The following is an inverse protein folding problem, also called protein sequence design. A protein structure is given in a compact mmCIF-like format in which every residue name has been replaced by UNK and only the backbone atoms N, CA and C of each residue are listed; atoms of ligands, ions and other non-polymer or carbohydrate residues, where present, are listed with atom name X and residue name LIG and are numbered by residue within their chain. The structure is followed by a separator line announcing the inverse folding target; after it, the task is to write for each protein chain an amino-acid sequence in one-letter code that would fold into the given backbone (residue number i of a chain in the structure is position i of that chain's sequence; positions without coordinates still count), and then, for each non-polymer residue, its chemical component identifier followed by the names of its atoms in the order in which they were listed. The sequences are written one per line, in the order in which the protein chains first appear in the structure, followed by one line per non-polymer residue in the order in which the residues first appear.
data_IF_340978566154
#
_entry.id   IF_340978566154
#
_cell.length_a   1.000
_cell.length_b   1.000
_cell.length_c   1.000
_cell.angle_alpha   90.00
_cell.angle_beta   90.00
_cell.angle_gamma   90.00
#
_symmetry.space_group_name_H-M   'P 1'
#
loop_
_entity.id
_entity.type
_entity.pdbx_description
1 polymer ?
#
# COMPACT_ATOMS: atom_id res chain seq x y z
N UNK A 1 -25.66 -17.96 59.16
CA UNK A 1 -26.04 -17.10 57.65
C UNK A 1 -24.96 -16.39 57.32
N UNK A 2 -24.23 -17.25 56.53
CA UNK A 2 -23.01 -17.19 55.61
C UNK A 2 -23.54 -16.04 54.41
N UNK A 3 -23.16 -14.36 54.06
CA UNK A 3 -23.53 -13.53 53.18
C UNK A 3 -22.27 -13.75 52.33
N UNK A 4 -22.78 -14.37 51.30
CA UNK A 4 -21.94 -14.63 49.84
C UNK A 4 -21.99 -12.78 49.51
N UNK A 5 -21.11 -12.71 49.31
CA UNK A 5 -20.40 -11.27 48.67
C UNK A 5 -19.95 -11.72 47.36
N UNK A 6 -20.84 -11.77 46.72
CA UNK A 6 -20.53 -12.24 45.45
C UNK A 6 -19.48 -10.90 44.71
N UNK A 7 -18.54 -11.48 44.51
CA UNK A 7 -17.44 -10.22 44.05
C UNK A 7 -17.32 -10.42 42.51
N UNK A 8 -18.38 -9.15 42.49
CA UNK A 8 -18.41 -8.67 40.78
C UNK A 8 -16.66 -8.73 40.17
N UNK A 9 -16.65 -9.92 39.46
CA UNK A 9 -14.98 -9.22 38.67
C UNK A 9 -15.63 -8.59 37.47
N UNK A 10 -15.76 -7.43 37.50
CA UNK A 10 -15.69 -6.60 35.87
C UNK A 10 -14.67 -7.54 35.31
N UNK A 11 -14.72 -8.06 34.36
CA UNK A 11 -14.23 -8.63 33.27
C UNK A 11 -13.88 -7.81 32.34
N UNK A 12 -12.35 -7.01 32.47
CA UNK A 12 -11.99 -6.31 31.38
C UNK A 12 -11.83 -6.85 30.27
N UNK A 13 -12.69 -6.42 29.29
CA UNK A 13 -12.99 -6.67 27.74
C UNK A 13 -11.22 -6.42 27.34
N UNK A 14 -10.48 -7.30 27.14
CA UNK A 14 -9.12 -6.85 26.34
C UNK A 14 -9.37 -6.93 25.20
N UNK A 15 -9.63 -6.21 24.28
CA UNK A 15 -9.70 -5.80 23.36
C UNK A 15 -8.07 -5.90 22.68
N UNK A 16 -8.45 -7.05 21.81
CA UNK A 16 -7.12 -7.67 21.44
C UNK A 16 -6.44 -6.85 19.66
N UNK A 17 -5.55 -5.92 20.20
CA UNK A 17 -5.54 -5.04 18.96
C UNK A 17 -4.89 -5.56 17.67
N UNK A 18 -6.15 -5.17 17.02
CA UNK A 18 -5.77 -5.65 15.45
C UNK A 18 -4.52 -4.72 15.16
N UNK A 19 -3.80 -5.94 14.30
CA UNK A 19 -2.89 -5.52 13.32
C UNK A 19 -2.89 -5.14 12.16
N UNK A 20 -2.11 -4.23 11.79
CA UNK A 20 -2.66 -3.67 10.64
C UNK A 20 -1.86 -4.38 9.68
N UNK A 21 -2.89 -4.51 8.56
CA UNK A 21 -2.22 -5.36 7.47
C UNK A 21 -0.68 -4.87 7.08
N UNK A 22 0.12 -5.83 6.21
CA UNK A 22 1.25 -5.29 6.08
C UNK A 22 0.89 -4.99 4.27
N UNK A 23 1.42 -3.52 4.12
CA UNK A 23 1.71 -2.92 2.90
C UNK A 23 2.94 -3.43 1.82
N UNK A 24 2.73 -3.40 0.72
CA UNK A 24 3.66 -4.17 -0.34
C UNK A 24 3.87 -2.90 -1.62
N UNK A 25 4.91 -2.86 -1.60
CA UNK A 25 5.32 -1.83 -3.20
C UNK A 25 5.32 -3.02 -4.12
N UNK A 26 4.25 -1.70 -5.00
CA UNK A 26 4.12 -1.96 -6.57
C UNK A 26 5.34 -1.57 -7.74
N UNK A 27 6.40 -2.57 -7.84
CA UNK A 27 7.66 -1.59 -8.78
C UNK A 27 7.35 -2.32 -10.20
N UNK A 28 7.72 -0.92 -10.93
CA UNK A 28 7.69 -0.95 -12.29
C UNK A 28 9.26 -1.64 -13.07
N UNK A 29 9.35 -2.25 -13.94
CA UNK A 29 11.06 -2.63 -14.33
C UNK A 29 10.61 -2.28 -16.16
N UNK A 30 11.86 -1.57 -16.31
CA UNK A 30 12.33 -1.05 -17.37
C UNK A 30 12.33 -2.53 -18.78
N UNK A 31 11.79 -1.96 -19.71
CA UNK A 31 12.58 -3.07 -20.98
C UNK A 31 12.91 -2.06 -22.25
N UNK A 32 13.47 -2.97 -23.06
CA UNK A 32 13.66 -2.19 -24.70
C UNK A 32 12.00 -1.97 -25.19
N UNK A 33 11.20 -2.75 -25.76
CA UNK A 33 10.39 -3.02 -26.34
C UNK A 33 8.83 -2.30 -25.89
N UNK A 34 8.32 -2.19 -24.30
CA UNK A 34 7.23 -1.20 -24.03
C UNK A 34 7.70 0.27 -24.35
N UNK A 35 6.74 0.91 -25.50
CA UNK A 35 6.68 2.28 -25.89
C UNK A 35 6.35 3.18 -24.44
N UNK A 36 7.04 4.15 -24.44
CA UNK A 36 7.06 5.09 -23.27
C UNK A 36 6.07 5.68 -23.03
N UNK A 37 5.11 5.97 -23.95
CA UNK A 37 3.40 6.55 -23.58
C UNK A 37 2.53 5.46 -23.00
N UNK A 38 2.74 4.49 -23.55
CA UNK A 38 2.24 3.41 -23.37
C UNK A 38 2.07 2.82 -21.48
N UNK A 39 3.71 3.20 -21.03
CA UNK A 39 3.76 2.86 -19.94
C UNK A 39 3.43 4.08 -18.77
N UNK A 40 3.01 5.33 -19.83
CA UNK A 40 2.20 6.67 -18.76
C UNK A 40 1.27 6.38 -18.95
N UNK A 41 0.39 5.74 -20.11
CA UNK A 41 -0.64 5.36 -19.84
C UNK A 41 -1.44 4.27 -18.91
N UNK A 42 -0.32 3.28 -18.36
CA UNK A 42 -0.63 2.63 -17.69
C UNK A 42 -0.93 3.61 -15.90
N UNK A 43 0.41 3.65 -15.69
CA UNK A 43 0.41 4.80 -14.53
C UNK A 43 -1.00 5.35 -14.06
N UNK A 44 -1.36 6.48 -15.33
CA UNK A 44 -2.40 7.13 -15.12
C UNK A 44 -3.52 6.56 -15.05
N UNK A 45 -3.89 5.21 -15.75
CA UNK A 45 -5.17 4.43 -15.66
C UNK A 45 -5.02 3.50 -14.00
N UNK A 46 -4.08 2.88 -13.94
CA UNK A 46 -4.04 2.00 -12.62
C UNK A 46 -3.57 3.07 -11.41
N UNK A 47 -2.75 3.60 -11.22
CA UNK A 47 -1.76 4.21 -10.45
C UNK A 47 -2.17 5.62 -9.73
N UNK A 48 -3.24 6.39 -11.01
CA UNK A 48 -4.18 7.66 -10.68
C UNK A 48 -3.48 8.47 -10.52
N UNK A 49 -2.08 8.32 -11.45
CA UNK A 49 -0.63 9.59 -11.48
C UNK A 49 -1.52 10.47 -12.43
N UNK A 50 -1.07 11.69 -12.11
CA UNK A 50 -0.99 12.93 -13.31
C UNK A 50 -0.15 12.75 -14.10
N UNK A 51 -0.36 13.69 -15.55
CA UNK A 51 0.14 13.37 -16.61
C UNK A 51 2.10 13.42 -16.57
N UNK A 52 1.86 14.40 -15.54
CA UNK A 52 3.68 15.20 -15.25
C UNK A 52 4.29 14.14 -14.58
N UNK A 53 3.32 13.45 -13.25
CA UNK A 53 3.94 12.67 -12.47
C UNK A 53 4.22 11.05 -13.09
N UNK A 54 3.11 10.95 -14.29
CA UNK A 54 3.48 9.77 -15.15
C UNK A 54 4.98 9.65 -15.86
N UNK A 55 5.12 10.75 -16.26
CA UNK A 55 6.31 11.11 -16.98
C UNK A 55 7.40 10.69 -16.17
N UNK A 56 7.59 11.83 -15.03
CA UNK A 56 8.55 10.99 -13.95
C UNK A 56 8.55 10.03 -13.84
N UNK A 57 7.94 9.45 -13.71
CA UNK A 57 8.10 7.68 -12.96
C UNK A 57 8.31 6.93 -14.21
N UNK A 58 8.02 7.57 -15.48
CA UNK A 58 8.14 6.57 -16.93
C UNK A 58 10.01 6.91 -16.91
N UNK A 59 10.58 8.12 -16.73
CA UNK A 59 11.56 8.37 -17.30
C UNK A 59 12.64 7.98 -15.71
N UNK A 60 12.46 7.94 -15.17
CA UNK A 60 13.09 7.44 -14.17
C UNK A 60 12.69 5.94 -14.05
N UNK A 61 12.11 4.47 -14.74
CA UNK A 61 12.26 3.62 -14.94
C UNK A 61 13.29 3.25 -15.91
N UNK A 62 13.01 4.55 -17.15
CA UNK A 62 13.77 4.22 -18.40
C UNK A 62 15.17 4.23 -17.95
N UNK A 63 15.36 5.09 -16.91
CA UNK A 63 17.31 5.64 -16.64
C UNK A 63 17.69 4.55 -15.80
N UNK A 64 16.83 4.08 -14.65
CA UNK A 64 17.63 3.35 -13.52
C UNK A 64 17.02 1.98 -13.78
N UNK A 65 16.48 1.23 -14.43
CA UNK A 65 15.98 0.21 -14.89
C UNK A 65 14.54 -0.10 -14.04
N UNK A 66 14.21 0.77 -12.99
CA UNK A 66 13.39 0.43 -12.04
C UNK A 66 12.88 1.71 -11.50
N UNK A 67 11.23 1.45 -10.82
CA UNK A 67 10.70 2.58 -9.65
C UNK A 67 9.25 2.47 -9.77
N UNK A 68 9.02 2.92 -8.55
CA UNK A 68 8.00 2.89 -7.55
C UNK A 68 6.66 3.41 -8.08
N UNK A 69 5.78 2.98 -8.37
CA UNK A 69 4.80 2.71 -8.72
C UNK A 69 2.95 3.41 -7.70
N UNK A 70 3.16 2.28 -6.97
CA UNK A 70 2.52 2.78 -5.55
C UNK A 70 2.59 1.48 -4.81
#
# INVERSE_FOLDING_TARGET
MTNNVASNKTQTLIKDKLKRPSMYEVILLNDDYTPMEFVVDVLMKYFGKDINQANEVMMHVHRNGTGLCG
#
